data_IF_842329217916
#
_entry.id   IF_842329217916
#
_cell.length_a   1.000
_cell.length_b   1.000
_cell.length_c   1.000
_cell.angle_alpha   90.00
_cell.angle_beta   90.00
_cell.angle_gamma   90.00
#
_symmetry.space_group_name_H-M   'P 1'
#
loop_
_entity.id
_entity.type
_entity.pdbx_description
1 polymer ?
#
# COMPACT_ATOMS: atom_id res chain seq x y z
N UNK A 1 11.27 -22.50 2.30
CA UNK A 1 11.49 -21.94 1.86
C UNK A 1 10.63 -20.88 1.61
N UNK A 2 10.63 -20.98 1.28
CA UNK A 2 9.83 -20.26 1.11
C UNK A 2 9.46 -19.42 0.24
N UNK A 3 8.65 -19.60 0.04
CA UNK A 3 8.39 -18.82 -0.97
C UNK A 3 8.25 -17.69 -0.60
N UNK A 4 9.39 -17.53 -1.43
CA UNK A 4 9.32 -15.78 -1.79
C UNK A 4 8.83 -15.81 -2.80
N UNK A 5 8.54 -16.20 -3.43
CA UNK A 5 7.85 -15.39 -4.83
C UNK A 5 6.77 -14.46 -4.63
N UNK A 6 6.04 -14.89 -3.68
CA UNK A 6 4.96 -14.05 -3.12
C UNK A 6 5.44 -13.03 -1.72
N UNK A 7 6.13 -12.75 -1.51
CA UNK A 7 7.36 -11.88 -0.48
C UNK A 7 6.29 -10.84 -0.39
N UNK A 8 5.46 -10.28 0.36
CA UNK A 8 5.15 -9.04 0.57
C UNK A 8 5.58 -8.42 1.06
N UNK A 9 6.15 -6.93 0.93
CA UNK A 9 6.67 -5.70 1.49
C UNK A 9 6.18 -4.54 1.93
N UNK A 10 6.40 -3.97 3.13
CA UNK A 10 5.72 -2.33 3.17
C UNK A 10 6.17 -1.49 2.75
N UNK A 11 5.30 -1.08 1.66
CA UNK A 11 5.81 0.23 0.15
C UNK A 11 4.67 1.20 0.49
N UNK A 12 5.46 2.25 0.25
CA UNK A 12 4.04 3.54 -0.31
C UNK A 12 3.99 3.50 -1.75
N UNK A 13 2.65 3.57 -2.25
CA UNK A 13 2.19 3.64 -3.10
C UNK A 13 1.78 5.00 -3.28
N UNK A 14 2.21 5.87 -5.01
CA UNK A 14 1.92 7.00 -5.30
C UNK A 14 0.67 6.76 -6.40
N UNK A 15 -0.50 7.23 -6.34
CA UNK A 15 -1.55 7.29 -7.15
C UNK A 15 -1.30 8.58 -8.35
N UNK A 16 -1.66 7.70 -9.87
CA UNK A 16 -1.81 8.78 -10.60
C UNK A 16 -3.30 9.92 -10.05
N UNK A 17 -3.30 10.90 -10.46
CA UNK A 17 -4.70 11.80 -10.46
C UNK A 17 -4.75 11.88 -9.42
N UNK A 18 -4.40 11.55 -7.81
CA UNK A 18 -5.01 11.15 -6.69
C UNK A 18 -3.94 11.71 -6.10
N UNK A 19 -4.15 12.57 -4.48
CA UNK A 19 -2.95 13.21 -3.62
C UNK A 19 -2.76 12.20 -2.77
N UNK A 20 -3.53 10.79 -2.27
CA UNK A 20 -3.60 10.21 -1.56
C UNK A 20 -1.83 9.29 -1.31
N UNK A 21 -0.81 9.29 -0.56
CA UNK A 21 0.27 8.34 0.07
C UNK A 21 -0.84 6.65 0.81
N UNK A 22 -0.91 6.30 -0.33
CA UNK A 22 -0.70 4.78 0.49
C UNK A 22 0.22 4.21 1.12
N UNK A 23 -0.07 3.32 1.99
CA UNK A 23 0.91 2.46 2.43
C UNK A 23 0.41 1.32 3.20
N UNK A 24 1.06 0.08 2.74
CA UNK A 24 0.23 -1.77 3.09
C UNK A 24 1.35 -2.52 2.87
N UNK A 25 1.23 -3.56 3.44
CA UNK A 25 2.10 -4.66 2.66
C UNK A 25 1.55 -4.98 1.15
N UNK A 26 2.46 -5.19 -0.10
CA UNK A 26 2.41 -4.94 -1.37
C UNK A 26 3.07 -6.56 -1.93
N UNK A 27 2.04 -6.92 -2.25
CA UNK A 27 2.21 -8.49 -3.81
C UNK A 27 1.77 -7.56 -4.82
N UNK A 28 2.87 -7.88 -5.74
CA UNK A 28 3.23 -7.85 -6.98
C UNK A 28 2.48 -9.02 -7.78
N UNK A 29 1.67 -8.85 -8.70
CA UNK A 29 1.19 -10.16 -9.00
C UNK A 29 1.10 -9.96 -11.17
N UNK A 30 1.09 -10.97 -11.61
CA UNK A 30 1.97 -11.22 -13.30
C UNK A 30 0.27 -10.69 -13.85
N UNK A 31 -1.14 -10.80 -13.38
CA UNK A 31 -2.15 -10.45 -13.95
C UNK A 31 -2.40 -9.09 -13.27
N UNK A 32 -3.35 -8.16 -14.35
CA UNK A 32 -4.15 -7.47 -13.81
C UNK A 32 -5.48 -8.03 -13.02
N UNK A 33 -5.49 -7.06 -12.04
CA UNK A 33 -5.00 -5.89 -11.44
C UNK A 33 -3.72 -7.05 -10.86
N UNK A 34 -2.57 -5.94 -11.27
CA UNK A 34 -1.49 -6.22 -10.83
C UNK A 34 -0.86 -6.15 -9.19
N UNK A 35 -1.53 -5.86 -8.96
CA UNK A 35 -1.02 -5.37 -7.16
C UNK A 35 -2.17 -5.07 -5.95
N UNK A 36 -1.41 -5.68 -5.44
CA UNK A 36 -2.23 -6.14 -4.07
C UNK A 36 -1.82 -5.39 -2.74
N UNK A 37 -2.30 -4.73 -2.65
CA UNK A 37 -1.96 -3.64 -1.09
C UNK A 37 -2.72 -4.19 0.55
N UNK A 38 -2.13 -4.76 0.91
CA UNK A 38 -3.23 -5.12 2.40
C UNK A 38 -2.71 -4.44 3.63
N UNK A 39 -3.86 -4.56 4.40
CA UNK A 39 -3.99 -3.66 5.62
C UNK A 39 -3.59 -1.87 5.40
N UNK A 40 -4.08 -1.43 4.18
CA UNK A 40 -3.71 0.07 3.51
C UNK A 40 -4.38 1.06 4.21
N UNK A 41 -3.48 2.21 4.48
CA UNK A 41 -3.37 3.41 4.97
C UNK A 41 -3.25 4.25 4.30
N UNK A 42 -3.81 5.32 4.80
CA UNK A 42 -3.08 6.76 4.19
C UNK A 42 -2.63 7.69 4.72
N UNK A 43 -1.26 8.09 4.48
CA UNK A 43 -0.42 8.80 5.08
C UNK A 43 -1.18 10.35 5.08
N UNK A 44 -1.16 10.88 6.11
CA UNK A 44 -1.42 12.13 6.39
C UNK A 44 0.13 12.85 7.42
N UNK A 45 -0.18 14.11 7.44
CA UNK A 45 -0.06 14.97 8.31
C UNK A 45 0.14 14.34 9.97
N UNK A 46 -0.97 14.14 10.28
CA UNK A 46 -1.20 13.48 11.15
C UNK A 46 -1.03 12.30 11.95
N UNK A 47 -0.62 10.67 10.91
CA UNK A 47 -0.40 10.09 11.15
C UNK A 47 -0.95 9.06 9.89
N UNK A 48 -0.90 7.67 10.23
CA UNK A 48 -2.01 6.74 9.29
C UNK A 48 -3.33 7.25 9.89
N UNK A 49 -4.08 6.71 8.60
CA UNK A 49 -5.67 7.16 8.76
C UNK A 49 -6.21 5.88 7.56
N UNK A 50 -7.14 4.84 8.22
CA UNK A 50 -7.61 3.58 7.11
C UNK A 50 -7.87 4.12 6.00
N UNK A 51 -7.67 3.60 4.88
CA UNK A 51 -7.73 3.70 3.33
C UNK A 51 -8.12 2.19 2.92
N UNK A 52 -9.20 2.49 2.24
CA UNK A 52 -10.30 3.68 1.72
C UNK A 52 -11.42 4.05 3.06
N UNK A 53 -11.65 5.16 2.85
CA UNK A 53 -12.56 5.75 4.00
C UNK A 53 -14.34 4.93 3.71
N UNK A 54 -14.78 4.84 4.59
CA UNK A 54 -16.09 4.58 4.32
C UNK A 54 -16.67 2.25 4.11
N UNK A 55 -14.98 1.97 4.23
CA UNK A 55 -15.60 0.33 4.19
C UNK A 55 -14.66 0.11 5.30
N UNK A 56 -15.14 -1.33 5.50
CA UNK A 56 -14.68 -1.96 6.83
C UNK A 56 -13.23 -3.23 5.61
N UNK A 57 -13.45 -2.59 4.03
CA UNK A 57 -12.15 -3.29 3.50
C UNK A 57 -10.95 -2.50 3.56
N UNK A 58 -9.87 -3.19 4.10
CA UNK A 58 -8.30 -2.63 3.94
C UNK A 58 -7.22 -3.55 3.00
N UNK A 59 -8.15 -4.66 2.42
CA UNK A 59 -7.20 -4.93 1.54
C UNK A 59 -7.63 -4.41 0.04
N UNK A 60 -6.77 -4.09 -1.26
CA UNK A 60 -7.81 -3.79 -2.13
C UNK A 60 -6.71 -4.11 -3.50
N UNK A 61 -7.21 -4.41 -4.71
CA UNK A 61 -5.99 -4.70 -5.63
C UNK A 61 -5.96 -3.16 -6.77
N UNK A 62 -5.56 -3.05 -7.21
CA UNK A 62 -4.88 -2.06 -8.04
C UNK A 62 -4.36 -2.70 -9.22
N UNK A 63 -4.98 -1.39 -10.57
CA UNK A 63 -4.85 -1.81 -12.06
C UNK A 63 -3.37 -0.94 -11.59
N UNK A 64 -1.76 -1.43 -12.71
CA UNK A 64 -0.96 -1.04 -12.77
C UNK A 64 -1.49 0.28 -13.27
N UNK A 65 -2.11 0.93 -14.11
CA UNK A 65 -2.53 2.06 -15.03
C UNK A 65 -2.65 3.30 -13.88
N UNK A 66 -2.97 2.53 -12.37
CA UNK A 66 -3.43 3.70 -11.78
C UNK A 66 -2.24 3.82 -10.82
N UNK A 67 -1.02 3.14 -10.80
CA UNK A 67 0.06 3.55 -9.77
C UNK A 67 0.96 3.69 -10.63
N UNK A 68 1.20 5.36 -9.77
CA UNK A 68 2.17 6.25 -9.97
C UNK A 68 3.63 5.45 -10.04
N UNK A 69 3.96 5.16 -8.65
CA UNK A 69 5.48 4.55 -8.51
C UNK A 69 5.12 3.96 -6.84
N UNK A 70 5.80 2.70 -6.91
CA UNK A 70 5.89 2.04 -5.72
C UNK A 70 7.34 2.57 -5.02
N UNK A 71 7.39 2.81 -3.95
CA UNK A 71 8.72 3.71 -3.01
C UNK A 71 8.69 2.89 -1.28
N UNK A 72 9.95 2.56 -1.08
CA UNK A 72 9.79 2.66 0.39
C UNK A 72 9.87 3.88 1.41
N UNK A 73 9.16 3.48 2.35
CA UNK A 73 8.48 4.07 3.19
C UNK A 73 9.70 4.47 4.08
N UNK A 74 9.40 5.78 4.31
CA UNK A 74 10.83 6.70 5.70
C UNK A 74 10.92 5.83 6.57
N UNK A 75 11.77 5.75 7.51
CA UNK A 75 11.66 5.11 8.34
C UNK A 75 10.59 5.33 9.88
N UNK A 76 10.11 7.01 9.52
CA UNK A 76 9.15 7.56 10.25
C UNK A 76 7.43 6.88 9.74
N UNK A 77 7.51 6.35 8.76
CA UNK A 77 6.58 6.29 8.49
C UNK A 77 6.05 4.47 8.48
N UNK A 78 7.31 4.19 8.13
CA UNK A 78 7.09 1.98 8.97
C UNK A 78 6.98 2.09 10.15
N UNK A 79 8.04 2.66 11.04
CA UNK A 79 7.29 2.83 12.84
C UNK A 79 5.56 2.88 13.05
N UNK A 80 5.25 3.87 12.49
CA UNK A 80 3.87 4.39 12.30
C UNK A 80 3.06 3.22 11.96
N UNK A 81 3.45 2.24 10.46
CA UNK A 81 2.85 1.47 10.00
C UNK A 81 2.83 0.35 11.04
N UNK A 82 3.72 -0.06 11.67
CA UNK A 82 4.22 -1.33 12.13
C UNK A 82 3.71 -1.14 13.75
N UNK A 83 3.21 0.15 14.19
CA UNK A 83 2.11 0.11 15.68
C UNK A 83 0.83 0.20 15.72
N UNK A 84 0.19 -0.20 14.20
CA UNK A 84 -0.92 -0.58 13.86
C UNK A 84 -1.22 -1.99 14.25
#
# INVERSE_FOLDING_TARGET
MEDSMLQQQIKIILLKQRPEYLVGAVTELDEEPSILIEGCYEVTDDGLVAFPKHSAQRDMFLTSDVVLSILDPSDEVLKLYNAK
#
